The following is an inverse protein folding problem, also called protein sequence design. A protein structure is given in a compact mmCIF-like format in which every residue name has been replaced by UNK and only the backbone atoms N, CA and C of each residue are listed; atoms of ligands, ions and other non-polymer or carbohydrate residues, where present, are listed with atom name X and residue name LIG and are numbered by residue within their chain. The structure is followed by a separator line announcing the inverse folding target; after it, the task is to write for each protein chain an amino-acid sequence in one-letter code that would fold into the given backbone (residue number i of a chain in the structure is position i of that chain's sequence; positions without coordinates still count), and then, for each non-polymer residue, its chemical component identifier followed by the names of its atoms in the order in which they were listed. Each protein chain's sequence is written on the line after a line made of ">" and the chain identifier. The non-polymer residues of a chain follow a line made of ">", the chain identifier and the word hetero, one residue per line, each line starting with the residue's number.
data_IF_796741719915
#
_entry.id   IF_796741719915
#
_cell.length_a   1.000
_cell.length_b   1.000
_cell.length_c   1.000
_cell.angle_alpha   90.00
_cell.angle_beta   90.00
_cell.angle_gamma   90.00
#
_symmetry.space_group_name_H-M   'P 1'
#
loop_
_entity.id
_entity.type
_entity.pdbx_description
1 polymer ?
#
# COMPACT_ATOMS: atom_id res chain seq x y z
N UNK A 1 3.81 6.31 -2.18
CA UNK A 1 3.56 7.58 -2.18
C UNK A 1 2.77 7.76 -2.97
N UNK A 2 1.78 8.19 -2.75
CA UNK A 2 0.43 8.01 -3.28
C UNK A 2 -0.42 9.71 -3.24
N UNK A 3 -0.69 10.24 -4.12
CA UNK A 3 -1.36 11.33 -4.51
C UNK A 3 -2.99 10.89 -4.69
N UNK A 4 -4.18 10.85 -3.84
CA UNK A 4 -5.39 11.56 -3.91
C UNK A 4 -6.16 12.26 -5.07
N UNK A 5 -7.12 12.52 -6.20
CA UNK A 5 -7.58 13.38 -6.65
C UNK A 5 -8.44 14.68 -5.81
N UNK A 6 -8.22 15.34 -6.23
CA UNK A 6 -8.96 16.70 -5.67
C UNK A 6 -10.67 16.54 -5.27
N UNK A 7 -11.11 16.29 -4.09
CA UNK A 7 -12.02 15.92 -3.50
C UNK A 7 -12.57 14.71 -3.55
N UNK A 8 -12.02 13.50 -3.99
CA UNK A 8 -11.97 11.89 -4.12
C UNK A 8 -11.24 10.97 -3.13
N UNK A 9 -10.60 12.00 -1.63
CA UNK A 9 -10.02 11.52 -0.73
C UNK A 9 -10.61 10.55 0.03
N UNK A 10 -11.82 10.79 0.42
CA UNK A 10 -12.98 9.40 1.30
C UNK A 10 -13.20 8.49 0.72
N UNK A 11 -13.95 8.75 -1.11
CA UNK A 11 -13.77 7.66 -1.93
C UNK A 11 -12.50 6.68 -2.03
N UNK A 12 -11.13 7.54 -1.88
CA UNK A 12 -10.08 6.72 -1.68
C UNK A 12 -9.95 5.98 -0.35
N UNK A 13 -10.28 6.22 0.36
CA UNK A 13 -9.98 5.70 2.06
C UNK A 13 -10.64 4.32 2.38
N UNK A 14 -12.20 5.00 1.61
CA UNK A 14 -13.42 4.01 1.39
C UNK A 14 -12.43 2.33 0.62
N UNK A 15 -12.33 2.53 -0.60
CA UNK A 15 -12.00 1.97 -1.42
C UNK A 15 -10.67 0.86 -0.64
N UNK A 16 -9.35 2.08 0.08
CA UNK A 16 -8.34 1.61 0.64
C UNK A 16 -8.14 0.40 1.83
N UNK A 17 -9.89 0.50 2.48
CA UNK A 17 -9.66 0.14 3.82
C UNK A 17 -10.28 -1.39 3.08
N UNK A 18 -11.34 -1.32 2.31
CA UNK A 18 -11.74 -2.80 1.26
C UNK A 18 -10.50 -3.53 0.83
N UNK A 19 -10.02 -3.01 0.39
CA UNK A 19 -8.80 -3.66 -0.52
C UNK A 19 -7.83 -3.63 0.11
N UNK A 20 -6.82 -3.01 1.04
CA UNK A 20 -5.83 -3.14 1.91
C UNK A 20 -5.57 -3.58 3.10
N UNK A 21 -6.50 -3.67 3.32
CA UNK A 21 -6.54 -4.10 4.81
C UNK A 21 -6.66 -5.56 5.38
N UNK A 22 -7.29 -5.66 4.45
CA UNK A 22 -7.56 -7.64 4.77
C UNK A 22 -6.23 -8.31 4.57
N UNK A 23 -5.81 -8.51 3.24
CA UNK A 23 -4.52 -8.83 2.49
C UNK A 23 -3.12 -8.13 3.37
N UNK A 24 -3.08 -7.00 4.12
CA UNK A 24 -2.01 -6.99 4.90
C UNK A 24 -2.03 -7.27 6.37
N UNK A 25 -3.40 -7.33 6.96
CA UNK A 25 -3.56 -8.33 7.91
C UNK A 25 -3.12 -9.54 7.82
N UNK A 26 -3.24 -10.27 7.05
CA UNK A 26 -3.25 -11.50 6.23
C UNK A 26 -1.66 -11.79 6.26
N UNK A 27 -0.68 -10.85 5.81
CA UNK A 27 0.92 -10.78 5.30
C UNK A 27 1.40 -10.44 7.15
N UNK A 28 0.85 -9.55 8.15
CA UNK A 28 1.58 -9.48 9.20
C UNK A 28 1.32 -11.11 9.55
N UNK A 29 0.43 -11.52 9.63
CA UNK A 29 0.29 -12.73 10.11
C UNK A 29 1.02 -13.53 9.93
N UNK A 30 0.90 -13.81 8.56
CA UNK A 30 1.97 -14.70 8.02
C UNK A 30 3.83 -14.17 8.34
N UNK A 31 3.67 -13.41 8.36
CA UNK A 31 5.01 -12.73 9.26
C UNK A 31 5.80 -12.46 7.97
N UNK A 32 4.97 -12.06 6.93
CA UNK A 32 5.79 -10.99 5.53
C UNK A 32 5.93 -9.54 5.72
N UNK A 33 5.11 -9.22 6.62
CA UNK A 33 5.84 -7.87 7.05
C UNK A 33 5.28 -7.98 8.79
N UNK A 34 6.27 -6.91 9.46
CA UNK A 34 6.23 -6.87 10.80
C UNK A 34 5.35 -5.58 11.11
N UNK A 35 4.88 -4.67 10.29
CA UNK A 35 4.00 -4.18 10.53
C UNK A 35 3.22 -2.98 9.36
N UNK A 36 2.46 -2.44 9.12
CA UNK A 36 1.82 -1.62 8.50
C UNK A 36 1.34 0.17 8.92
N UNK A 37 1.78 1.14 8.23
CA UNK A 37 1.10 2.75 8.82
C UNK A 37 0.64 3.07 7.22
N UNK A 38 -0.45 3.14 7.75
CA UNK A 38 -1.01 4.56 6.70
C UNK A 38 -1.49 5.79 6.82
N UNK A 39 -0.35 6.59 6.66
CA UNK A 39 -0.37 7.97 6.89
C UNK A 39 -0.88 9.03 5.94
N UNK A 40 -1.65 9.92 6.12
CA UNK A 40 -2.84 10.72 5.40
C UNK A 40 -1.92 12.68 6.23
N UNK A 41 -1.87 13.35 5.18
CA UNK A 41 -1.60 14.67 5.12
C UNK A 41 -1.50 15.86 4.15
N UNK A 42 -1.80 16.76 4.54
CA UNK A 42 -1.90 18.22 3.60
C UNK A 42 -0.81 18.29 2.48
N UNK A 43 -0.72 17.84 1.01
CA UNK A 43 0.53 18.19 -0.08
C UNK A 43 0.75 19.59 -0.07
N UNK A 44 2.54 19.58 0.42
CA UNK A 44 3.28 20.70 0.53
C UNK A 44 3.22 21.64 -0.77
N UNK A 45 2.68 21.22 -1.85
CA UNK A 45 3.11 21.54 -2.98
C UNK A 45 2.26 20.46 -4.14
N UNK A 46 1.40 21.18 -5.45
CA UNK A 46 1.13 20.54 -6.01
C UNK A 46 1.77 18.84 -6.60
N UNK A 47 2.58 18.70 -7.02
CA UNK A 47 3.49 17.18 -7.20
C UNK A 47 4.06 16.63 -5.73
N UNK A 48 3.16 17.08 -4.22
CA UNK A 48 3.47 16.06 -3.59
C UNK A 48 2.23 15.28 -3.43
N UNK A 49 2.66 14.25 -2.62
CA UNK A 49 1.82 12.99 -2.00
C UNK A 49 1.06 13.94 -0.65
N UNK A 50 0.01 13.13 -0.83
CA UNK A 50 -1.64 13.35 0.50
C UNK A 50 -1.45 11.33 1.16
N UNK A 51 -0.70 10.73 0.78
CA UNK A 51 -0.57 9.17 1.21
C UNK A 51 0.27 8.44 1.12
N UNK A 52 0.87 7.89 2.35
CA UNK A 52 2.03 7.56 2.19
C UNK A 52 1.57 5.91 2.96
N UNK A 53 1.57 4.73 2.38
CA UNK A 53 1.58 3.27 2.80
C UNK A 53 2.88 2.88 2.87
N UNK A 54 2.87 2.71 4.34
CA UNK A 54 4.57 2.31 4.88
C UNK A 54 4.50 0.86 5.44
N UNK A 55 5.10 0.03 4.64
CA UNK A 55 5.02 -1.25 5.07
C UNK A 55 6.64 -1.95 5.88
N UNK A 56 6.57 -2.38 6.92
CA UNK A 56 8.07 -2.50 7.97
C UNK A 56 8.69 -3.96 7.52
N UNK A 57 9.41 -3.79 7.04
CA UNK A 57 9.90 -5.72 6.96
C UNK A 57 10.95 -5.80 7.80
N UNK A 58 11.17 -6.61 8.49
CA UNK A 58 12.45 -7.91 9.03
C UNK A 58 13.85 -7.45 8.61
N UNK A 59 13.86 -7.35 7.48
CA UNK A 59 15.42 -7.13 7.14
C UNK A 59 14.94 -6.93 5.67
N UNK A 60 16.87 -6.70 4.65
CA UNK A 60 16.68 -6.58 3.44
C UNK A 60 16.40 -7.44 2.83
N UNK A 61 16.45 -8.97 3.26
CA UNK A 61 16.30 -10.00 2.74
C UNK A 61 15.08 -10.41 2.62
N UNK A 62 14.32 -9.77 3.20
CA UNK A 62 12.66 -10.11 2.65
C UNK A 62 12.37 -9.77 1.52
N UNK A 63 13.29 -9.00 1.31
CA UNK A 63 12.89 -8.49 -0.35
C UNK A 63 12.85 -9.16 -1.98
N UNK A 64 13.79 -10.05 -1.99
CA UNK A 64 14.04 -11.03 -2.30
C UNK A 64 13.09 -11.59 -3.01
N UNK A 65 11.92 -12.33 -2.20
CA UNK A 65 11.21 -13.34 -2.46
C UNK A 65 9.87 -12.45 -2.42
N UNK A 66 9.93 -11.39 -2.69
CA UNK A 66 8.87 -10.56 -1.82
C UNK A 66 7.25 -10.80 -2.93
N UNK A 67 7.50 -10.97 -4.03
CA UNK A 67 6.59 -11.13 -4.79
C UNK A 67 5.36 -12.59 -4.51
N UNK A 68 6.46 -14.09 -4.48
CA UNK A 68 5.83 -14.72 -4.24
C UNK A 68 5.04 -14.93 -2.89
N UNK A 69 6.27 -14.24 -2.05
CA UNK A 69 4.54 -14.05 -0.42
C UNK A 69 3.95 -13.50 -0.79
N UNK A 70 3.76 -12.23 -1.50
CA UNK A 70 2.39 -11.34 -1.41
C UNK A 70 1.54 -11.80 -2.16
N UNK A 71 1.68 -12.46 -3.30
CA UNK A 71 0.85 -12.94 -4.41
C UNK A 71 -0.10 -13.49 -4.05
N UNK A 72 0.03 -14.88 -3.12
CA UNK A 72 -0.78 -15.66 -3.09
C UNK A 72 -2.21 -15.30 -2.05
N UNK A 73 -1.62 -14.19 -1.31
CA UNK A 73 -2.30 -13.67 -0.08
C UNK A 73 -3.44 -12.58 -0.86
N UNK A 74 -2.67 -11.63 -2.20
CA UNK A 74 -3.61 -10.97 -2.77
C UNK A 74 -4.37 -11.63 -3.74
N UNK A 75 -3.92 -12.88 -4.17
CA UNK A 75 -4.73 -13.75 -4.85
C UNK A 75 -5.95 -14.04 -4.24
N UNK A 76 -5.43 -14.79 -2.87
CA UNK A 76 -6.93 -15.44 -2.07
C UNK A 76 -8.06 -14.28 -1.11
N UNK A 77 -7.34 -12.90 -1.82
CA UNK A 77 -8.18 -11.99 -1.26
C UNK A 77 -8.95 -11.08 -2.76
N UNK A 78 -8.13 -11.15 -3.37
CA UNK A 78 -8.82 -10.36 -4.44
C UNK A 78 -9.51 -11.21 -5.75
N UNK A 79 -8.93 -12.80 -5.74
CA UNK A 79 -9.36 -13.65 -6.80
C UNK A 79 -8.28 -13.79 -7.87
N UNK A 80 -8.69 -13.73 -9.00
CA UNK A 80 -7.81 -14.09 -9.95
C UNK A 80 -6.48 -12.70 -10.50
N UNK A 81 -5.67 -12.70 -10.91
CA UNK A 81 -4.81 -11.65 -11.58
C UNK A 81 -5.50 -10.56 -11.95
N UNK A 82 -6.19 -11.04 -13.32
CA UNK A 82 -6.85 -9.99 -13.82
C UNK A 82 -8.25 -9.27 -13.00
N UNK A 83 -8.67 -9.43 -12.26
CA UNK A 83 -9.79 -9.12 -11.30
C UNK A 83 -8.61 -8.18 -10.35
N UNK A 84 -7.31 -8.13 -9.50
CA UNK A 84 -6.79 -7.37 -9.37
C UNK A 84 -6.04 -6.37 -10.44
N UNK A 85 -5.64 -6.24 -11.20
CA UNK A 85 -5.68 -5.76 -12.56
C UNK A 85 -6.25 -4.66 -12.61
N UNK A 86 -7.73 -4.79 -12.81
CA UNK A 86 -8.67 -4.33 -12.97
C UNK A 86 -9.57 -3.37 -11.66
N UNK A 87 -8.93 -3.99 -10.47
CA UNK A 87 -8.94 -2.98 -9.43
C UNK A 87 -8.29 -2.18 -9.44
N UNK A 88 -6.87 -2.54 -9.93
CA UNK A 88 -5.65 -1.48 -9.98
C UNK A 88 -6.05 -0.15 -11.08
N UNK A 89 -6.43 -0.91 -12.07
CA UNK A 89 -6.55 0.72 -12.89
C UNK A 89 -8.10 1.07 -12.67
N UNK A 90 -8.84 0.80 -12.47
CA UNK A 90 -9.87 1.94 -11.38
C UNK A 90 -9.69 2.49 -10.42
N UNK A 91 -8.66 2.06 -9.51
CA UNK A 91 -7.80 3.11 -8.61
C UNK A 91 -7.47 4.28 -9.23
N UNK A 92 -6.61 4.21 -10.04
CA UNK A 92 -6.27 5.39 -11.09
C UNK A 92 -7.48 6.19 -11.38
N UNK A 93 -8.68 6.06 -11.13
CA UNK A 93 -9.63 7.26 -11.57
C UNK A 93 -9.62 8.01 -10.19
N UNK A 94 -9.33 7.70 -8.96
CA UNK A 94 -8.96 8.65 -7.69
C UNK A 94 -7.79 9.01 -7.20
N UNK A 95 -7.07 8.36 -7.74
CA UNK A 95 -5.23 8.76 -7.61
C UNK A 95 -4.51 8.45 -8.06
N UNK A 96 -3.19 8.95 -8.16
CA UNK A 96 -2.25 8.57 -8.52
C UNK A 96 -0.97 8.72 -7.60
N UNK A 97 -0.14 7.22 -8.45
CA UNK A 97 1.13 7.02 -7.98
C UNK A 97 2.21 8.00 -8.10
N UNK A 98 2.70 8.50 -7.09
CA UNK A 98 3.83 9.74 -7.40
C UNK A 98 5.06 8.58 -7.44
N UNK A 99 5.70 7.63 -6.61
CA UNK A 99 6.34 6.93 -6.36
C UNK A 99 6.27 5.78 -4.85
N UNK A 100 7.88 5.37 -5.11
CA UNK A 100 7.75 4.57 -3.93
C UNK A 100 9.35 4.32 -3.13
N UNK A 101 9.42 4.42 -2.73
CA UNK A 101 10.96 4.64 -1.39
C UNK A 101 11.16 3.78 -0.29
N UNK A 102 12.05 3.00 -0.08
CA UNK A 102 13.07 2.37 0.21
C UNK A 102 13.83 2.92 1.91
N UNK A 103 13.19 3.03 2.71
CA UNK A 103 13.73 3.97 4.41
C UNK A 103 14.44 2.60 5.30
N UNK A 104 15.22 3.20 5.92
CA UNK A 104 15.48 2.63 7.02
C UNK A 104 15.08 3.19 8.53
N UNK A 105 14.22 2.89 9.17
CA UNK A 105 13.80 3.12 10.62
C UNK A 105 15.14 3.19 11.58
N UNK A 106 15.41 4.90 11.83
CA UNK A 106 16.68 4.87 13.42
C UNK A 106 15.41 5.19 14.43
N UNK A 107 15.92 4.31 15.24
CA UNK A 107 15.44 4.55 16.58
C UNK A 107 16.70 5.17 17.13
N UNK A 108 16.50 6.84 17.96
CA UNK A 108 17.38 7.13 19.00
C UNK A 108 17.11 6.52 20.34
N UNK A 109 18.10 6.64 20.89
CA UNK A 109 18.55 6.12 22.45
C UNK A 109 18.19 7.34 23.25
#
# INVERSE_FOLDING_TARGET
>A
MIKAKYGLEDDYFKNLHATLKGPLDEAKKEKVILDYKILFGEAAFPQDYNVMILLEFANMAAFDNLRDKFDPIFIKAAGSVDQQTQIQVKRLDVREVLGEKIMREISLK
#
